data_IF_377896249501
#
_entry.id   IF_377896249501
#
_cell.length_a   1.000
_cell.length_b   1.000
_cell.length_c   1.000
_cell.angle_alpha   90.00
_cell.angle_beta   90.00
_cell.angle_gamma   90.00
#
_symmetry.space_group_name_H-M   'P 1'
#
loop_
_entity.id
_entity.type
_entity.pdbx_description
1 polymer ?
#
# COMPACT_ATOMS: atom_id res chain seq x y z
N UNK A 1 -6.16 2.27 17.12
CA UNK A 1 -7.75 2.72 17.22
C UNK A 1 -7.13 2.93 15.82
N UNK A 2 -7.50 1.89 14.79
CA UNK A 2 -8.06 1.43 13.53
C UNK A 2 -8.73 2.96 12.12
N UNK A 3 -8.01 3.72 12.14
CA UNK A 3 -9.08 4.64 11.07
C UNK A 3 -9.87 3.78 10.57
N UNK A 4 -11.13 4.29 10.16
CA UNK A 4 -12.23 3.67 9.60
C UNK A 4 -11.67 4.53 7.91
N UNK A 5 -11.41 3.34 7.40
CA UNK A 5 -11.07 3.77 5.60
C UNK A 5 -12.33 3.36 5.18
N UNK A 6 -12.70 4.47 4.01
CA UNK A 6 -13.65 4.43 3.26
C UNK A 6 -13.62 3.01 2.53
N UNK A 7 -14.68 2.45 2.54
CA UNK A 7 -14.38 1.01 1.45
C UNK A 7 -14.15 1.40 -0.35
N UNK A 8 -14.05 2.85 -0.51
CA UNK A 8 -13.23 2.73 -1.91
C UNK A 8 -11.49 2.73 -1.58
N UNK A 9 -11.11 3.05 -0.49
CA UNK A 9 -9.48 3.35 0.08
C UNK A 9 -9.62 1.65 -0.25
N UNK A 10 -10.26 1.11 0.72
CA UNK A 10 -9.74 -0.50 0.85
C UNK A 10 -9.44 -1.40 0.05
N UNK A 11 -10.81 -0.81 -1.07
CA UNK A 11 -10.62 -1.64 -2.61
C UNK A 11 -9.20 -1.39 -3.30
N UNK A 12 -8.80 0.23 -3.06
CA UNK A 12 -7.87 0.67 -3.83
C UNK A 12 -6.53 -0.27 -3.19
N UNK A 13 -6.39 -0.28 -2.20
CA UNK A 13 -5.25 -0.89 -1.41
C UNK A 13 -5.07 -2.21 -1.89
N UNK A 14 -6.24 -3.09 -1.54
CA UNK A 14 -6.15 -4.33 -1.97
C UNK A 14 -6.18 -4.34 -3.31
N UNK A 15 -6.11 -3.33 -4.34
CA UNK A 15 -5.98 -3.80 -5.58
C UNK A 15 -3.96 -3.30 -5.72
N UNK A 16 -3.91 -2.29 -5.20
CA UNK A 16 -1.95 -1.60 -4.78
C UNK A 16 -1.73 -3.32 -4.29
N UNK A 17 -2.22 -3.52 -3.14
CA UNK A 17 -1.49 -5.08 -2.97
C UNK A 17 -1.55 -5.75 -3.64
N UNK A 18 -2.40 -6.31 -4.86
CA UNK A 18 -2.43 -7.26 -5.80
C UNK A 18 -1.50 -6.90 -6.63
N UNK A 19 -0.88 -5.71 -7.12
CA UNK A 19 -0.12 -5.17 -8.26
C UNK A 19 1.15 -5.31 -7.71
N UNK A 20 1.72 -5.49 -6.50
CA UNK A 20 2.82 -5.71 -5.85
C UNK A 20 2.74 -7.30 -5.70
N UNK A 21 2.19 -8.07 -5.43
CA UNK A 21 2.29 -9.61 -5.52
C UNK A 21 2.77 -10.03 -6.62
N UNK A 22 2.18 -9.30 -7.57
CA UNK A 22 2.66 -9.95 -8.99
C UNK A 22 3.42 -8.96 -9.55
N UNK A 23 3.98 -8.15 -8.99
CA UNK A 23 5.36 -7.65 -9.54
C UNK A 23 6.69 -7.76 -8.81
N UNK A 24 6.36 -8.95 -8.09
CA UNK A 24 7.54 -9.69 -7.35
C UNK A 24 8.88 -9.66 -8.64
N UNK A 25 8.98 -9.26 -9.35
CA UNK A 25 9.91 -9.69 -10.71
C UNK A 25 9.72 -8.29 -11.37
N UNK A 26 8.84 -7.41 -11.53
CA UNK A 26 8.24 -6.75 -12.76
C UNK A 26 8.67 -4.93 -12.04
N UNK A 27 9.89 -4.71 -12.68
CA UNK A 27 10.18 -3.30 -12.48
C UNK A 27 9.36 -2.29 -12.85
N UNK A 28 8.54 -2.17 -13.86
CA UNK A 28 7.20 -1.28 -14.70
C UNK A 28 5.96 -1.84 -13.50
N UNK A 29 6.07 -2.73 -13.17
CA UNK A 29 4.37 -2.53 -12.11
C UNK A 29 5.26 -2.30 -10.67
N UNK A 30 6.20 -2.36 -10.51
CA UNK A 30 6.62 -1.32 -8.90
C UNK A 30 6.71 0.01 -9.24
N UNK A 31 7.26 0.49 -10.13
CA UNK A 31 6.97 1.60 -10.54
C UNK A 31 5.17 2.51 -10.72
N UNK A 32 4.30 1.47 -10.98
CA UNK A 32 2.94 1.65 -11.32
C UNK A 32 2.56 1.71 -9.83
N UNK A 33 2.71 0.53 -8.74
CA UNK A 33 2.62 0.51 -7.62
C UNK A 33 2.90 1.37 -6.65
N UNK A 34 3.90 2.09 -7.02
CA UNK A 34 4.80 3.10 -6.10
C UNK A 34 3.93 4.53 -6.40
N UNK A 35 3.70 4.89 -7.77
CA UNK A 35 2.86 5.80 -7.90
C UNK A 35 1.48 5.96 -7.39
N UNK A 36 0.78 4.95 -7.78
CA UNK A 36 -0.33 4.86 -6.95
C UNK A 36 -0.40 4.85 -5.66
N UNK A 37 0.55 4.05 -4.78
CA UNK A 37 0.43 4.08 -3.35
C UNK A 37 1.35 5.42 -3.06
N UNK A 38 1.67 6.55 -3.80
CA UNK A 38 1.96 7.85 -3.59
C UNK A 38 0.70 8.42 -3.76
N UNK A 39 -0.60 8.23 -4.55
CA UNK A 39 -1.60 8.99 -4.84
C UNK A 39 -2.86 9.36 -3.98
N UNK A 40 -2.53 7.61 -3.19
CA UNK A 40 -3.36 7.18 -2.40
C UNK A 40 -2.79 7.66 -0.55
N UNK A 41 -1.48 7.64 -0.56
CA UNK A 41 -1.26 8.20 0.06
C UNK A 41 -1.54 9.88 0.37
N UNK A 42 -1.33 10.93 -0.47
CA UNK A 42 -1.74 12.38 -0.22
C UNK A 42 -3.63 12.05 -0.35
N UNK A 43 -4.09 10.91 -0.62
CA UNK A 43 -5.77 11.56 -0.62
C UNK A 43 -6.31 10.90 0.66
N UNK A 44 -5.31 10.19 1.43
CA UNK A 44 -5.36 9.46 3.24
C UNK A 44 -4.67 10.97 3.91
N UNK A 45 -3.78 11.49 3.36
CA UNK A 45 -3.59 12.71 4.09
C UNK A 45 -4.63 13.83 4.35
N UNK A 46 -5.33 14.32 2.88
CA UNK A 46 -6.05 15.25 2.97
C UNK A 46 -7.71 14.48 3.63
N UNK A 47 -7.85 13.42 3.87
CA UNK A 47 -8.86 13.28 4.62
C UNK A 47 -8.40 13.05 6.18
N UNK A 48 -7.46 13.40 6.44
CA UNK A 48 -6.50 12.96 7.83
C UNK A 48 -6.39 11.96 8.13
N UNK A 49 -6.65 10.61 7.52
CA UNK A 49 -6.07 9.52 7.56
C UNK A 49 -4.56 9.47 8.00
N UNK A 50 -3.72 9.87 8.95
CA UNK A 50 -2.39 10.38 9.16
C UNK A 50 -1.90 8.65 10.07
N UNK A 51 -2.34 7.82 10.63
CA UNK A 51 -2.16 6.88 10.86
C UNK A 51 -1.84 5.82 9.59
N UNK A 52 -2.93 5.46 8.77
CA UNK A 52 -3.15 4.71 8.02
C UNK A 52 -1.72 5.33 6.42
N UNK A 53 -1.70 6.35 6.77
CA UNK A 53 -0.78 7.07 5.66
C UNK A 53 0.47 6.66 6.22
N UNK A 54 1.22 7.14 7.29
CA UNK A 54 1.98 6.54 7.98
C UNK A 54 2.51 5.47 7.79
N UNK A 55 1.66 4.17 7.97
CA UNK A 55 1.64 2.68 7.88
C UNK A 55 2.33 2.57 5.98
N UNK A 56 1.35 3.41 5.23
CA UNK A 56 1.87 3.32 3.62
C UNK A 56 3.20 3.47 3.63
N UNK A 57 3.57 4.67 4.29
CA UNK A 57 4.91 5.29 3.92
C UNK A 57 6.05 4.56 4.13
N UNK A 58 5.80 3.65 5.28
CA UNK A 58 6.56 2.78 5.81
C UNK A 58 6.94 1.69 4.99
N UNK A 59 5.79 1.00 4.40
CA UNK A 59 5.82 0.62 3.19
C UNK A 59 6.81 0.61 1.75
N UNK A 60 6.40 2.06 1.15
CA UNK A 60 6.83 2.55 -0.01
C UNK A 60 8.15 3.01 0.25
N UNK A 61 8.87 3.41 1.26
CA UNK A 61 9.65 3.27 1.88
C UNK A 61 10.73 1.84 1.20
N UNK A 62 10.33 0.88 1.96
CA UNK A 62 10.82 -0.61 1.62
C UNK A 62 10.62 -1.15 0.28
N UNK A 63 10.07 -0.35 -0.39
CA UNK A 63 9.69 -0.80 -1.50
C UNK A 63 10.21 0.56 -3.28
N UNK A 64 11.34 0.97 -2.77
CA UNK A 64 11.55 1.68 -3.82
C UNK A 64 12.29 1.16 -5.42
N UNK A 65 11.79 1.05 -6.34
CA UNK A 65 11.93 0.70 -7.36
C UNK A 65 13.68 1.54 -7.65
N UNK A 66 14.34 1.02 -7.78
CA UNK A 66 15.92 1.28 -8.19
C UNK A 66 16.02 0.22 -9.60
N UNK A 67 16.18 1.15 -10.44
CA UNK A 67 16.46 0.80 -11.74
C UNK A 67 17.23 -0.31 -12.35
N UNK A 68 18.19 -1.08 -11.45
CA UNK A 68 18.68 -1.95 -11.75
C UNK A 68 18.45 -3.76 -10.32
N UNK A 69 17.22 -3.51 -10.10
CA UNK A 69 17.45 -4.91 -8.68
C UNK A 69 15.75 -5.48 -8.92
N UNK A 70 15.89 -6.09 -8.83
CA UNK A 70 14.51 -7.35 -8.05
C UNK A 70 14.46 -6.45 -6.76
N UNK A 71 12.59 -6.13 -6.59
CA UNK A 71 12.56 -6.13 -5.19
C UNK A 71 12.81 -7.44 -3.93
N UNK A 72 14.13 -7.38 -3.58
CA UNK A 72 13.77 -8.64 -2.44
C UNK A 72 13.14 -8.64 -1.46
N UNK A 73 12.11 -7.83 -0.94
CA UNK A 73 11.05 -7.50 -0.20
C UNK A 73 9.99 -7.28 -0.64
N UNK A 74 9.77 -7.45 -1.61
CA UNK A 74 8.47 -7.89 -2.06
C UNK A 74 7.31 -9.15 -1.20
N UNK A 75 8.03 -10.07 -0.51
CA UNK A 75 7.62 -10.96 0.20
C UNK A 75 6.73 -9.80 1.35
N UNK A 76 7.88 -9.23 2.26
CA UNK A 76 7.76 -8.17 3.48
C UNK A 76 6.71 -7.49 3.06
N UNK A 77 6.99 -6.55 1.77
CA UNK A 77 5.87 -5.10 1.87
C UNK A 77 4.35 -6.22 1.29
N UNK A 78 4.29 -7.12 0.41
CA UNK A 78 2.71 -8.02 0.38
C UNK A 78 2.24 -7.69 1.42
N UNK A 79 2.76 -8.81 2.22
CA UNK A 79 2.32 -8.93 3.61
C UNK A 79 2.45 -7.52 4.52
N UNK A 80 2.89 -6.95 4.55
CA UNK A 80 2.25 -5.94 5.07
C UNK A 80 1.18 -5.04 4.69
N UNK A 81 1.29 -4.56 3.03
CA UNK A 81 -0.13 -4.27 3.16
C UNK A 81 -1.75 -4.91 2.96
N UNK A 82 -1.08 -6.45 2.91
CA UNK A 82 -2.22 -7.04 2.92
C UNK A 82 -2.78 -7.21 5.02
N UNK A 83 -1.80 -6.56 5.53
CA UNK A 83 -2.35 -6.64 7.30
C UNK A 83 -2.86 -5.39 7.08
N UNK A 84 -2.27 -4.11 6.55
CA UNK A 84 -3.53 -2.66 6.45
C UNK A 84 -4.85 -2.97 6.29
N UNK A 85 -4.56 -3.43 4.50
CA UNK A 85 -5.86 -3.90 3.96
C UNK A 85 -6.87 -4.83 5.07
N UNK A 86 -6.65 -5.78 5.71
CA UNK A 86 -7.35 -6.69 6.77
C UNK A 86 -7.56 -5.53 7.98
N UNK A 87 -7.31 -4.68 8.33
CA UNK A 87 -6.75 -3.68 9.77
C UNK A 87 -7.88 -3.07 9.00
N UNK A 88 -7.92 -2.18 8.30
CA UNK A 88 -9.29 -0.96 7.89
C UNK A 88 -10.45 -2.00 7.21
N UNK A 89 -10.17 -2.90 6.85
CA UNK A 89 -12.35 -3.48 6.66
C UNK A 89 -12.41 -4.17 8.29
N UNK A 90 -11.57 -4.68 9.39
CA UNK A 90 -11.97 -5.00 10.36
C UNK A 90 -12.81 -3.64 11.16
N UNK A 91 -11.93 -2.26 11.10
CA UNK A 91 -12.29 -1.42 11.32
C UNK A 91 -13.58 -0.80 10.63
N UNK A 92 -14.12 -0.63 9.10
CA UNK A 92 -14.85 -1.01 8.79
C UNK A 92 -16.43 -1.03 8.86
N UNK A 93 -16.26 -2.69 9.71
CA UNK A 93 -17.27 -3.52 10.16
C UNK A 93 -17.62 -3.50 11.11
N UNK A 94 -16.95 -2.36 12.07
CA UNK A 94 -17.69 -2.30 13.40
C UNK A 94 -18.05 -0.40 13.40
#
# INVERSE_FOLDING_TARGET
MTEKLPPEFIKELESVSRLHEQAVCDHEKCREFSEKLSDLLVRLEDMKFYKTADRLMSILINCSPKEASHCEKSSLVGEAVKDVAKEAQRAAEK
#
